data_IF_924025021116
#
_entry.id   IF_924025021116
#
_cell.length_a   1.000
_cell.length_b   1.000
_cell.length_c   1.000
_cell.angle_alpha   90.00
_cell.angle_beta   90.00
_cell.angle_gamma   90.00
#
_symmetry.space_group_name_H-M   'P 1'
#
loop_
_entity.id
_entity.type
_entity.pdbx_description
1 polymer ?
#
# COMPACT_ATOMS: atom_id res chain seq x y z
N UNK A 1 -19.97 -3.20 -10.44
CA UNK A 1 -19.82 -3.25 -8.87
C UNK A 1 -19.08 -1.77 -8.15
N UNK A 2 -19.85 -1.50 -7.32
CA UNK A 2 -19.47 -0.15 -6.70
C UNK A 2 -18.18 -0.22 -6.14
N UNK A 3 -17.31 0.67 -6.13
CA UNK A 3 -16.06 0.63 -5.49
C UNK A 3 -15.89 1.69 -4.02
N UNK A 4 -17.07 1.43 -3.46
CA UNK A 4 -17.24 1.94 -2.14
C UNK A 4 -16.64 1.31 -1.44
N UNK A 5 -16.36 1.35 0.05
CA UNK A 5 -15.90 0.51 1.38
C UNK A 5 -17.31 0.25 1.49
N UNK A 6 -17.04 -0.93 2.54
CA UNK A 6 -18.57 -0.83 3.26
C UNK A 6 -18.55 -0.07 4.22
N UNK A 7 -17.40 0.97 5.11
CA UNK A 7 -17.70 1.62 6.00
C UNK A 7 -16.74 2.90 5.07
N UNK A 8 -17.44 3.91 5.01
CA UNK A 8 -16.80 4.79 3.56
C UNK A 8 -15.44 5.55 4.94
N UNK A 9 -15.98 5.92 6.22
CA UNK A 9 -14.92 6.82 6.92
C UNK A 9 -13.52 5.66 7.47
N UNK A 10 -13.71 4.29 6.90
CA UNK A 10 -12.63 3.26 7.26
C UNK A 10 -11.63 3.92 6.01
N UNK A 11 -11.91 4.62 4.93
CA UNK A 11 -10.73 4.80 4.21
C UNK A 11 -9.73 5.17 4.47
N UNK A 12 -9.66 6.27 5.34
CA UNK A 12 -8.40 6.44 5.47
C UNK A 12 -7.77 5.73 6.44
N UNK A 13 -7.97 4.92 7.49
CA UNK A 13 -7.16 3.77 8.22
C UNK A 13 -6.98 2.67 7.18
N UNK A 14 -7.37 2.42 6.41
CA UNK A 14 -7.43 1.02 5.40
C UNK A 14 -6.24 1.43 4.75
N UNK A 15 -6.21 3.15 4.58
CA UNK A 15 -4.83 3.17 3.54
C UNK A 15 -3.74 3.11 4.40
N UNK A 16 -3.67 3.57 5.74
CA UNK A 16 -2.77 3.82 6.49
C UNK A 16 -1.75 2.13 6.37
N UNK A 17 -3.19 1.00 6.82
CA UNK A 17 -2.55 0.30 6.85
C UNK A 17 -2.19 -0.79 5.95
N UNK A 18 -2.69 -0.07 4.64
CA UNK A 18 -2.18 -1.00 3.33
C UNK A 18 -0.92 -0.41 3.15
N UNK A 19 -0.46 0.48 3.61
CA UNK A 19 1.54 1.47 3.06
C UNK A 19 2.02 0.50 4.33
N UNK A 20 1.66 0.41 5.92
CA UNK A 20 2.38 0.00 6.88
C UNK A 20 2.26 -1.34 6.47
N UNK A 21 1.61 -2.32 6.19
CA UNK A 21 1.83 -3.71 5.80
C UNK A 21 2.80 -3.94 4.52
N UNK A 22 2.30 -3.18 3.35
CA UNK A 22 3.67 -3.29 2.25
C UNK A 22 4.45 -2.94 2.60
N UNK A 23 4.82 -1.80 3.35
CA UNK A 23 6.55 -1.79 4.10
C UNK A 23 7.00 -3.00 4.93
N UNK A 24 6.29 -3.44 5.67
CA UNK A 24 6.81 -4.81 6.38
C UNK A 24 6.78 -5.53 5.64
N UNK A 25 6.23 -6.05 4.20
CA UNK A 25 5.95 -7.25 3.33
C UNK A 25 7.26 -6.74 2.53
N UNK A 26 8.19 -5.62 2.80
CA UNK A 26 9.56 -4.80 2.05
C UNK A 26 9.19 -4.92 -0.04
N UNK A 27 7.79 -4.18 0.31
CA UNK A 27 6.78 -4.18 -0.86
C UNK A 27 7.72 -2.63 -1.56
N UNK A 28 7.89 -2.44 -2.67
CA UNK A 28 8.62 -0.82 -3.33
C UNK A 28 7.26 0.01 -3.77
N UNK A 29 6.06 -0.32 -2.65
CA UNK A 29 4.80 0.96 -2.92
C UNK A 29 5.15 2.30 -2.18
N UNK A 30 5.88 2.91 -3.23
CA UNK A 30 6.21 4.64 -2.77
C UNK A 30 4.67 5.34 -2.49
N UNK A 31 4.46 5.48 -1.28
CA UNK A 31 3.98 6.80 -1.41
C UNK A 31 5.35 7.82 -1.46
N UNK A 32 5.70 8.18 -2.65
CA UNK A 32 7.10 9.00 -3.27
C UNK A 32 6.53 10.44 -2.23
N UNK A 33 7.36 10.37 -1.05
CA UNK A 33 8.35 11.02 -0.09
C UNK A 33 9.66 10.49 -0.62
N UNK A 34 10.22 11.19 -1.98
CA UNK A 34 11.55 11.32 -1.92
C UNK A 34 12.41 12.08 -1.19
N UNK A 35 12.48 10.47 -0.16
CA UNK A 35 13.97 10.80 0.54
C UNK A 35 15.38 10.39 0.22
N UNK A 36 15.77 10.94 -0.97
CA UNK A 36 17.47 10.40 -1.30
C UNK A 36 17.58 8.79 -0.90
N UNK A 37 17.39 7.89 -1.51
CA UNK A 37 17.95 6.71 -1.76
C UNK A 37 18.28 6.67 -3.41
N UNK A 38 19.49 6.73 -3.60
CA UNK A 38 20.14 6.40 -4.83
C UNK A 38 19.90 6.88 -6.33
N UNK A 39 19.44 7.74 -6.25
CA UNK A 39 19.15 8.39 -7.73
C UNK A 39 20.56 8.70 -8.80
N UNK A 40 21.53 8.55 -7.84
CA UNK A 40 23.36 8.52 -8.54
C UNK A 40 23.52 7.28 -9.57
N UNK A 41 23.16 6.33 -9.31
CA UNK A 41 23.45 5.26 -10.57
C UNK A 41 22.26 5.26 -11.60
N UNK A 42 21.52 5.56 -11.31
CA UNK A 42 20.38 5.77 -12.50
C UNK A 42 20.01 6.98 -13.33
N UNK A 43 20.66 8.01 -13.38
CA UNK A 43 20.79 9.18 -14.14
C UNK A 43 21.44 8.78 -15.18
N UNK A 44 22.47 7.94 -15.31
CA UNK A 44 22.63 7.52 -16.59
C UNK A 44 22.31 7.09 -17.70
N UNK A 45 21.49 6.06 -17.49
CA UNK A 45 20.66 5.40 -18.44
C UNK A 45 19.38 6.25 -19.01
N UNK A 46 19.49 6.80 -19.86
CA UNK A 46 18.38 7.99 -20.46
C UNK A 46 17.29 7.73 -20.74
N UNK A 47 16.20 8.19 -20.01
CA UNK A 47 14.61 7.91 -20.98
C UNK A 47 14.25 9.48 -20.24
N UNK A 48 14.14 10.36 -20.86
CA UNK A 48 13.32 11.70 -20.24
C UNK A 48 11.85 11.38 -20.95
N UNK A 49 11.05 11.30 -19.83
CA UNK A 49 9.66 12.52 -19.99
C UNK A 49 8.76 12.65 -18.48
N UNK A 50 9.06 13.62 -18.18
CA UNK A 50 7.66 14.02 -17.37
C UNK A 50 6.52 13.87 -18.23
N UNK A 51 5.60 13.53 -17.12
CA UNK A 51 3.82 13.88 -17.06
C UNK A 51 3.97 13.41 -15.79
N UNK A 52 2.98 14.37 -14.67
CA UNK A 52 2.24 14.27 -13.92
C UNK A 52 1.02 13.71 -14.54
N UNK A 53 0.90 12.49 -13.01
CA UNK A 53 -0.51 11.68 -12.95
C UNK A 53 0.43 10.54 -12.20
N UNK A 54 -0.59 10.96 -10.40
CA UNK A 54 -0.60 9.95 -9.21
C UNK A 54 -1.33 8.44 -9.93
N UNK A 55 -0.60 7.82 -10.63
CA UNK A 55 -1.01 6.55 -10.08
C UNK A 55 -0.45 5.90 -8.92
N UNK A 56 -0.58 5.35 -8.29
CA UNK A 56 -0.31 4.82 -6.90
C UNK A 56 0.28 3.36 -7.70
N UNK A 57 1.13 3.06 -7.51
CA UNK A 57 2.26 2.41 -7.61
C UNK A 57 1.96 0.92 -7.41
N UNK A 58 1.13 0.27 -7.50
CA UNK A 58 0.53 -1.05 -7.51
C UNK A 58 0.32 -2.14 -8.73
N UNK A 59 0.78 -1.26 -9.67
CA UNK A 59 -0.18 -2.35 -10.50
C UNK A 59 1.37 -2.86 -11.14
N UNK A 60 2.56 -2.94 -10.70
CA UNK A 60 4.10 -3.39 -11.23
C UNK A 60 4.21 -4.31 -10.08
N UNK A 61 3.78 -4.55 -9.32
CA UNK A 61 3.90 -5.83 -8.46
C UNK A 61 2.79 -6.74 -8.61
N UNK A 62 3.47 -7.99 -8.00
CA UNK A 62 2.81 -9.48 -8.56
C UNK A 62 1.33 -9.69 -7.86
N UNK A 63 0.03 -10.39 -8.47
CA UNK A 63 -0.47 -10.44 -8.13
C UNK A 63 -0.77 -11.05 -6.78
N UNK A 64 0.37 -11.70 -6.72
CA UNK A 64 0.94 -12.43 -4.89
C UNK A 64 1.00 -11.67 -4.13
N UNK A 65 1.82 -10.69 -4.29
CA UNK A 65 2.33 -9.18 -3.48
C UNK A 65 0.81 -8.69 -3.14
N UNK A 66 0.27 -8.24 -3.37
CA UNK A 66 -1.09 -7.89 -3.51
C UNK A 66 -1.76 -8.57 -3.01
N UNK A 67 -1.54 -9.47 -3.46
CA UNK A 67 -3.19 -10.42 -2.70
C UNK A 67 -2.54 -10.42 -1.32
N UNK A 68 -1.17 -10.56 -0.76
CA UNK A 68 -0.60 -10.61 0.74
C UNK A 68 -1.27 -9.78 1.64
N UNK A 69 -0.41 -8.35 0.61
CA UNK A 69 -1.19 -7.51 1.38
C UNK A 69 -2.54 -7.41 1.86
N UNK A 70 -3.74 -7.71 0.69
CA UNK A 70 -5.09 -7.99 1.24
C UNK A 70 -5.32 -8.22 2.29
N UNK A 71 -4.78 -9.95 2.52
CA UNK A 71 -4.97 -11.17 3.34
C UNK A 71 -4.60 -10.61 4.57
N UNK A 72 -3.29 -9.49 4.99
CA UNK A 72 -2.92 -9.60 5.93
C UNK A 72 -3.94 -8.11 6.48
N UNK A 73 -4.22 -7.28 5.53
CA UNK A 73 -5.28 -6.54 6.46
C UNK A 73 -6.46 -6.93 6.61
N UNK A 74 -7.14 -8.04 6.23
CA UNK A 74 -8.17 -8.27 6.52
C UNK A 74 -7.78 -9.43 7.86
N UNK A 75 -6.32 -9.89 7.96
CA UNK A 75 -6.07 -10.63 9.49
C UNK A 75 -6.26 -9.54 10.67
N UNK A 76 -5.56 -8.60 10.15
CA UNK A 76 -5.32 -7.50 11.39
C UNK A 76 -7.08 -6.69 11.84
N UNK A 77 -7.73 -6.61 10.82
CA UNK A 77 -9.46 -6.47 10.90
C UNK A 77 -10.02 -7.42 11.69
N UNK A 78 -10.02 -8.48 11.61
CA UNK A 78 -10.91 -9.86 12.61
C UNK A 78 -9.75 -9.84 13.74
N UNK A 79 -8.76 -10.33 13.83
CA UNK A 79 -7.77 -9.88 15.37
C UNK A 79 -8.10 -8.22 16.41
N UNK A 80 -8.66 -7.32 15.53
CA UNK A 80 -8.86 -6.56 16.51
C UNK A 80 -10.35 -6.52 16.97
N UNK A 81 -11.07 -7.02 16.04
CA UNK A 81 -12.03 -7.57 16.10
C UNK A 81 -12.74 -8.24 17.27
N UNK A 82 -12.04 -9.57 16.83
CA UNK A 82 -11.63 -10.07 18.16
C UNK A 82 -11.81 -10.10 19.27
N UNK A 83 -9.88 -8.85 19.47
CA UNK A 83 -9.68 -8.48 20.73
C UNK A 83 -10.79 -7.62 21.38
N UNK A 84 -11.67 -6.81 20.76
CA UNK A 84 -12.58 -5.81 20.82
C UNK A 84 -14.35 -6.51 21.19
N UNK A 85 -14.64 -8.01 20.97
CA UNK A 85 -15.54 -8.64 21.06
C UNK A 85 -15.34 -9.74 22.34
N UNK A 86 -14.17 -10.21 22.60
CA UNK A 86 -13.50 -10.92 23.48
C UNK A 86 -12.71 -10.41 24.09
N UNK A 87 -12.33 -9.43 24.64
CA UNK A 87 -12.15 -8.51 25.87
C UNK A 87 -13.43 -8.31 26.96
N UNK A 88 -13.22 -9.23 27.25
CA UNK A 88 -14.66 -8.98 28.47
C UNK A 88 -14.09 -9.93 29.50
#
# INVERSE_FOLDING_TARGET
MARNKVVPESKKALDILKYEIAAELGLPVGKHLSMNVDTEFATELGSVSSYSGKKESWGHLTSRDNGAVGGRITQRLIQRAEETLFSL
#
